data_IF_147138922123
#
_entry.id   IF_147138922123
#
_cell.length_a   1.000
_cell.length_b   1.000
_cell.length_c   1.000
_cell.angle_alpha   90.00
_cell.angle_beta   90.00
_cell.angle_gamma   90.00
#
_symmetry.space_group_name_H-M   'P 1'
#
loop_
_entity.id
_entity.type
_entity.pdbx_description
1 polymer ?
#
# COMPACT_ATOMS: atom_id res chain seq x y z
N UNK A 1 13.16 6.17 0.24
CA UNK A 1 12.08 6.41 -0.68
C UNK A 1 11.22 4.64 -0.21
N UNK A 2 10.44 4.36 0.56
CA UNK A 2 10.11 3.18 0.89
C UNK A 2 8.96 2.76 0.05
N UNK A 3 7.89 3.57 -0.77
CA UNK A 3 6.68 3.21 -1.53
C UNK A 3 7.18 2.83 -2.48
N UNK A 4 7.70 3.27 -3.07
CA UNK A 4 9.06 2.72 -5.11
C UNK A 4 8.30 1.37 -4.58
N UNK A 5 9.22 0.64 -3.71
CA UNK A 5 9.35 -0.83 -4.27
C UNK A 5 7.63 -1.90 -3.73
N UNK A 6 6.92 -1.49 -4.06
CA UNK A 6 5.57 -1.52 -3.64
C UNK A 6 4.91 -1.44 -5.54
N UNK A 7 5.69 -0.72 -6.04
CA UNK A 7 4.54 -0.43 -6.96
C UNK A 7 5.66 -0.65 -8.43
N UNK A 8 7.02 -0.68 -8.21
CA UNK A 8 7.91 -1.65 -9.11
C UNK A 8 8.01 -2.63 -9.12
N UNK A 9 8.09 -3.03 -10.82
CA UNK A 9 7.99 -4.73 -11.01
C UNK A 9 9.28 -5.61 -10.17
N UNK A 10 8.80 -6.89 -9.28
CA UNK A 10 9.34 -7.44 -9.48
C UNK A 10 10.11 -7.03 -7.87
N UNK A 11 9.31 -6.49 -6.95
CA UNK A 11 9.26 -6.58 -5.30
C UNK A 11 9.78 -8.30 -5.11
N UNK A 12 11.02 -8.11 -4.50
CA UNK A 12 11.52 -9.11 -3.88
C UNK A 12 10.96 -9.30 -2.60
N UNK A 13 10.85 -10.44 -1.75
CA UNK A 13 9.89 -10.38 -0.24
C UNK A 13 10.73 -9.13 0.80
N UNK A 14 10.11 -8.50 1.23
CA UNK A 14 10.50 -6.90 2.11
C UNK A 14 9.89 -6.84 3.03
N UNK A 15 10.51 -6.53 4.39
CA UNK A 15 9.84 -6.66 5.50
C UNK A 15 9.48 -4.75 6.02
N UNK A 16 7.93 -5.03 6.51
CA UNK A 16 7.43 -3.57 6.92
C UNK A 16 7.63 -4.14 8.00
N UNK A 17 7.48 -2.47 9.07
CA UNK A 17 8.09 -2.79 10.19
C UNK A 17 6.68 -1.66 10.80
N UNK A 18 5.92 -2.66 11.52
CA UNK A 18 4.59 -1.86 12.45
C UNK A 18 4.46 -1.90 13.79
N UNK A 19 4.17 -0.23 13.76
CA UNK A 19 4.76 -0.08 15.95
C UNK A 19 3.60 -0.63 16.30
N UNK A 20 4.00 -1.13 17.49
CA UNK A 20 3.19 -2.43 18.46
C UNK A 20 2.42 -1.11 19.49
N UNK A 21 2.74 0.13 19.84
CA UNK A 21 2.14 0.70 20.82
C UNK A 21 3.29 0.85 21.94
N UNK A 22 4.07 -0.14 21.93
CA UNK A 22 5.35 -0.45 23.01
C UNK A 22 6.27 -0.09 22.19
N UNK A 23 7.24 -0.02 23.04
CA UNK A 23 8.94 0.00 22.37
C UNK A 23 9.50 -1.32 21.53
N UNK A 24 8.40 -1.91 21.09
CA UNK A 24 8.86 -2.70 19.92
C UNK A 24 8.01 -2.96 18.69
N UNK A 25 8.93 -3.54 17.73
CA UNK A 25 7.91 -3.48 16.03
C UNK A 25 7.93 -5.10 15.79
N UNK A 26 6.13 -4.86 15.31
CA UNK A 26 6.28 -5.72 14.96
C UNK A 26 6.21 -6.04 13.13
N UNK A 27 7.59 -7.06 12.85
CA UNK A 27 7.71 -6.99 11.74
C UNK A 27 6.91 -8.00 10.55
N UNK A 28 6.39 -7.61 9.81
CA UNK A 28 5.48 -7.85 8.91
C UNK A 28 6.53 -8.65 7.57
N UNK A 29 6.22 -9.69 6.85
CA UNK A 29 7.45 -9.68 5.75
C UNK A 29 6.29 -10.02 4.54
N UNK A 30 6.71 -8.54 3.88
CA UNK A 30 5.73 -8.80 2.37
C UNK A 30 6.09 -10.24 1.37
N UNK A 31 5.25 -11.21 1.71
CA UNK A 31 5.80 -12.15 1.06
C UNK A 31 5.80 -11.94 -0.80
N UNK A 32 4.05 -11.25 -0.86
CA UNK A 32 3.84 -11.19 -2.76
C UNK A 32 3.03 -9.89 -2.32
N UNK A 33 3.40 -8.55 -3.66
CA UNK A 33 2.27 -7.55 -3.30
C UNK A 33 2.06 -7.90 -5.14
N UNK A 34 0.49 -7.31 -5.28
CA UNK A 34 -0.16 -6.85 -6.66
C UNK A 34 -0.35 -5.58 -6.68
N UNK A 35 -0.02 -5.13 -7.25
CA UNK A 35 -0.54 -3.32 -7.57
C UNK A 35 -1.54 -2.86 -8.49
N UNK A 36 -1.98 -2.95 -8.81
CA UNK A 36 -3.01 -2.45 -9.79
C UNK A 36 -3.75 -1.01 -9.74
N UNK A 37 -3.82 -0.51 -10.63
CA UNK A 37 -3.85 1.68 -10.87
C UNK A 37 -5.06 1.90 -11.86
N UNK A 38 -6.00 2.33 -11.64
CA UNK A 38 -7.09 3.13 -12.44
C UNK A 38 -7.25 4.64 -12.21
N UNK A 39 -7.70 4.91 -13.28
CA UNK A 39 -8.42 6.28 -13.11
C UNK A 39 -10.11 6.30 -12.65
N UNK A 40 -10.12 6.62 -11.65
CA UNK A 40 -11.55 6.97 -11.45
C UNK A 40 -12.77 7.89 -11.62
N UNK A 41 -11.46 9.30 -11.95
CA UNK A 41 -13.04 9.96 -12.41
C UNK A 41 -11.58 11.27 -13.11
N UNK A 42 -12.09 12.08 -14.06
CA UNK A 42 -11.59 13.09 -15.02
C UNK A 42 -11.86 14.44 -15.55
N UNK A 43 -13.36 14.38 -14.68
CA UNK A 43 -13.97 16.02 -14.50
C UNK A 43 -13.07 16.81 -14.29
N UNK A 44 -13.68 18.01 -14.85
CA UNK A 44 -13.01 19.37 -14.68
C UNK A 44 -11.87 19.75 -14.74
N UNK A 45 -10.80 18.86 -15.35
CA UNK A 45 -9.48 19.06 -15.26
C UNK A 45 -9.00 18.61 -13.88
N UNK A 46 -9.65 17.38 -12.64
CA UNK A 46 -9.00 17.02 -11.96
C UNK A 46 -8.77 15.43 -12.22
N UNK A 47 -8.18 14.96 -11.28
CA UNK A 47 -7.97 13.51 -11.58
C UNK A 47 -7.56 12.57 -10.84
N UNK A 48 -8.89 11.84 -10.18
CA UNK A 48 -8.74 10.75 -9.39
C UNK A 48 -8.49 9.41 -9.60
N UNK A 49 -7.10 8.75 -9.13
CA UNK A 49 -6.54 7.49 -9.11
C UNK A 49 -7.43 6.78 -8.00
N UNK A 50 -7.21 5.60 -8.50
CA UNK A 50 -7.43 4.62 -7.01
C UNK A 50 -6.03 3.75 -7.39
N UNK A 51 -5.14 3.13 -6.29
CA UNK A 51 -4.04 2.48 -6.13
C UNK A 51 -4.57 1.26 -5.59
N UNK A 52 -4.68 -0.07 -5.91
CA UNK A 52 -5.52 -1.28 -4.98
C UNK A 52 -3.74 -2.03 -4.93
N UNK A 53 -3.73 -2.73 -3.85
CA UNK A 53 -2.61 -3.35 -3.58
C UNK A 53 -3.13 -4.87 -3.08
N UNK A 54 -3.05 -5.51 -3.25
CA UNK A 54 -3.33 -7.19 -3.00
C UNK A 54 -2.23 -7.37 -2.50
N UNK A 55 -1.75 -7.98 -1.22
CA UNK A 55 -0.89 -8.06 -0.49
C UNK A 55 -0.79 -9.43 0.38
N UNK A 56 0.10 -10.39 -0.03
CA UNK A 56 0.06 -11.68 1.24
C UNK A 56 1.47 -11.35 1.92
N UNK A 57 1.33 -11.59 2.68
CA UNK A 57 2.00 -11.55 4.22
C UNK A 57 2.50 -12.66 5.49
N UNK A 58 3.50 -12.42 5.74
CA UNK A 58 3.60 -13.21 7.17
C UNK A 58 4.17 -12.56 8.39
N UNK A 59 4.42 -13.06 9.78
CA UNK A 59 4.74 -12.45 10.68
C UNK A 59 6.81 -12.76 10.79
N UNK A 60 7.34 -12.19 10.52
CA UNK A 60 8.83 -12.08 10.98
C UNK A 60 9.04 -12.43 12.54
N UNK A 61 8.14 -11.52 13.66
CA UNK A 61 8.47 -12.01 14.78
C UNK A 61 7.80 -12.14 15.50
N UNK A 62 7.51 -12.51 16.88
CA UNK A 62 6.79 -12.41 17.46
C UNK A 62 6.18 -11.17 18.10
N UNK A 63 4.54 -11.23 17.53
CA UNK A 63 3.77 -9.87 18.43
C UNK A 63 3.34 -10.30 19.35
N UNK A 64 3.45 -8.66 20.70
CA UNK A 64 3.44 -8.84 21.49
C UNK A 64 1.95 -8.67 21.97
N UNK A 65 1.22 -7.51 22.33
CA UNK A 65 0.36 -7.29 22.15
C UNK A 65 -0.90 -6.57 21.38
N UNK A 66 -0.17 -6.41 20.29
CA UNK A 66 -1.59 -6.26 19.15
C UNK A 66 -2.97 -7.50 18.78
N UNK A 67 -3.80 -6.90 18.69
CA UNK A 67 -4.82 -7.83 18.13
C UNK A 67 -4.68 -7.92 16.38
N UNK A 68 -4.68 -9.29 15.96
CA UNK A 68 -4.59 -9.84 14.39
C UNK A 68 -5.44 -8.13 13.52
N UNK A 69 -6.57 -8.00 14.33
CA UNK A 69 -7.36 -6.41 13.33
C UNK A 69 -6.57 -5.63 13.72
N UNK A 70 -5.96 -5.40 14.50
CA UNK A 70 -4.89 -4.37 14.94
C UNK A 70 -3.93 -4.07 13.96
N UNK A 71 -2.92 -5.16 13.97
CA UNK A 71 -1.76 -5.52 12.97
C UNK A 71 -1.93 -5.75 11.24
N UNK A 72 -3.06 -5.91 11.04
CA UNK A 72 -4.12 -5.78 9.65
C UNK A 72 -4.15 -4.23 9.32
N UNK A 73 -4.83 -3.63 10.06
CA UNK A 73 -5.37 -2.00 10.31
C UNK A 73 -3.93 -1.59 9.43
N UNK A 74 -3.11 -1.57 10.47
CA UNK A 74 -1.63 -0.36 11.05
C UNK A 74 -0.88 -1.23 10.26
N UNK A 75 -0.80 -1.91 9.26
CA UNK A 75 -0.10 -2.72 8.00
C UNK A 75 -0.24 -1.96 6.98
N UNK A 76 -1.94 -2.36 6.90
CA UNK A 76 -2.80 -1.07 5.54
C UNK A 76 -2.41 0.41 5.68
N UNK A 77 -2.55 0.77 6.98
CA UNK A 77 -2.23 2.24 7.15
C UNK A 77 -0.59 2.70 6.81
N UNK A 78 0.25 2.46 6.82
CA UNK A 78 1.45 2.09 6.83
C UNK A 78 2.02 2.04 4.84
N UNK A 79 1.39 0.97 4.60
CA UNK A 79 1.53 0.85 3.22
C UNK A 79 0.72 2.00 2.00
N UNK A 80 -0.47 2.45 3.01
CA UNK A 80 -1.27 3.28 2.33
C UNK A 80 -0.19 4.93 2.19
N UNK A 81 0.06 5.00 3.55
CA UNK A 81 0.95 6.01 3.33
C UNK A 81 2.44 5.84 3.06
N UNK A 82 2.77 4.76 2.37
CA UNK A 82 4.34 4.76 1.87
C UNK A 82 3.73 4.71 0.49
N UNK A 83 2.24 4.69 -0.35
CA UNK A 83 2.03 5.03 -1.74
C UNK A 83 2.27 7.06 -1.56
N UNK A 84 1.61 7.07 -0.81
CA UNK A 84 0.99 8.52 -0.65
C UNK A 84 1.84 9.34 -0.59
N UNK A 85 2.88 9.44 0.34
CA UNK A 85 4.21 10.01 0.13
C UNK A 85 5.18 9.89 -0.65
N UNK A 86 4.58 8.44 -1.87
CA UNK A 86 6.29 8.33 -2.98
C UNK A 86 4.89 9.44 -4.20
N UNK A 87 3.78 9.46 -3.97
CA UNK A 87 2.91 10.28 -4.75
C UNK A 87 3.07 11.87 -4.63
N UNK A 88 3.02 12.25 -3.53
CA UNK A 88 3.35 13.60 -3.04
C UNK A 88 4.99 14.10 -3.55
N UNK A 89 5.73 13.05 -3.03
CA UNK A 89 7.10 13.70 -3.60
C UNK A 89 7.20 13.38 -5.35
N UNK A 90 6.58 12.49 -5.87
CA UNK A 90 6.46 12.60 -7.60
C UNK A 90 5.75 13.95 -7.98
N UNK A 91 4.65 14.63 -6.91
CA UNK A 91 3.84 15.91 -7.36
C UNK A 91 5.05 17.25 -7.43
N UNK A 92 5.98 16.69 -6.22
CA UNK A 92 6.80 18.32 -5.68
C UNK A 92 8.07 17.88 -6.93
N UNK A 93 8.43 16.90 -6.85
CA UNK A 93 9.64 16.47 -8.07
C UNK A 93 9.50 16.97 -9.41
N UNK A 94 8.26 17.17 -10.06
CA UNK A 94 7.72 16.73 -11.04
C UNK A 94 7.94 14.68 -12.19
N UNK A 95 7.78 14.37 -11.41
CA UNK A 95 8.19 13.02 -11.45
C UNK A 95 7.09 11.88 -11.14
N UNK A 96 6.64 11.09 -12.37
CA UNK A 96 5.71 10.10 -12.33
C UNK A 96 5.74 8.98 -11.90
N UNK A 97 6.29 8.69 -10.80
CA UNK A 97 7.21 7.07 -9.97
C UNK A 97 5.43 6.41 -10.20
N UNK A 98 4.36 6.93 -10.41
CA UNK A 98 2.88 5.91 -10.22
C UNK A 98 2.75 5.79 -11.52
N UNK A 99 3.18 6.33 -12.56
CA UNK A 99 2.98 6.10 -14.31
C UNK A 99 1.31 6.31 -14.14
N UNK A 100 0.72 7.10 -13.64
CA UNK A 100 -0.13 7.71 -13.75
C UNK A 100 -0.80 8.70 -15.19
N UNK A 101 0.04 9.11 -15.70
CA UNK A 101 0.04 9.96 -17.15
C UNK A 101 -0.54 8.73 -18.19
N UNK A 102 0.26 7.71 -18.15
CA UNK A 102 0.09 6.57 -18.69
C UNK A 102 -1.21 5.92 -18.93
N UNK A 103 -1.60 6.05 -17.25
CA UNK A 103 -2.91 5.37 -17.31
C UNK A 103 -4.05 6.96 -17.53
N UNK A 104 -3.90 7.86 -17.64
CA UNK A 104 -4.76 8.93 -18.31
C UNK A 104 -4.77 9.08 -19.69
N UNK A 105 -3.45 9.03 -20.24
CA UNK A 105 -3.51 8.84 -21.84
C UNK A 105 -4.06 7.51 -22.08
N UNK A 106 -4.15 6.76 -21.73
CA UNK A 106 -5.13 5.55 -22.47
C UNK A 106 -6.75 5.62 -22.08
N UNK A 107 -7.00 6.34 -20.51
CA UNK A 107 -8.72 6.22 -20.24
C UNK A 107 -9.12 7.48 -20.79
N UNK A 108 -8.30 8.75 -21.02
CA UNK A 108 -8.55 9.74 -21.61
C UNK A 108 -7.75 10.99 -22.16
N UNK A 109 -7.42 10.52 -23.67
CA UNK A 109 -6.51 11.25 -24.38
C UNK A 109 -6.49 12.20 -23.98
N UNK A 110 -7.61 13.12 -23.95
CA UNK A 110 -8.17 14.80 -24.34
C UNK A 110 -7.71 15.30 -23.22
N UNK A 111 -7.93 14.75 -21.90
CA UNK A 111 -7.74 15.20 -21.01
C UNK A 111 -5.94 15.35 -21.00
N UNK A 112 -5.48 14.25 -20.76
CA UNK A 112 -3.97 13.53 -20.57
C UNK A 112 -3.10 15.02 -22.03
N UNK A 113 -3.97 14.78 -23.32
CA UNK A 113 -2.84 16.20 -24.23
C UNK A 113 -2.95 17.56 -23.95
N UNK A 114 -4.73 17.68 -22.93
CA UNK A 114 -4.26 19.19 -22.37
C UNK A 114 -3.83 19.58 -21.16
N UNK A 115 -3.03 18.52 -20.36
CA UNK A 115 -2.83 18.64 -19.16
C UNK A 115 -1.79 17.99 -19.04
N UNK A 116 -0.86 17.43 -19.89
CA UNK A 116 0.57 16.61 -19.75
C UNK A 116 1.65 17.06 -19.11
N UNK A 117 1.78 18.33 -19.00
CA UNK A 117 2.68 19.22 -18.19
C UNK A 117 2.50 19.27 -16.68
N UNK A 118 1.10 19.08 -16.78
CA UNK A 118 0.57 19.37 -14.91
C UNK A 118 -0.86 18.42 -14.19
N UNK A 119 -0.67 17.44 -15.34
CA UNK A 119 -1.89 16.88 -14.55
C UNK A 119 -1.35 15.98 -13.10
N UNK A 120 -0.07 15.63 -12.74
CA UNK A 120 0.08 15.09 -11.76
C UNK A 120 -0.25 16.18 -10.11
N UNK A 121 0.34 17.42 -10.62
CA UNK A 121 -0.54 18.64 -9.71
C UNK A 121 -1.77 18.64 -9.61
N UNK A 122 -2.97 18.00 -10.74
CA UNK A 122 -4.18 18.18 -10.66
C UNK A 122 -4.89 16.54 -10.36
N UNK A 123 -4.03 15.81 -9.56
CA UNK A 123 -4.09 14.34 -9.10
C UNK A 123 -4.18 14.61 -8.00
N UNK A 124 -5.44 13.19 -7.47
CA UNK A 124 -5.60 12.56 -6.24
C UNK A 124 -5.27 11.37 -6.45
N UNK A 125 -4.68 10.88 -5.57
CA UNK A 125 -4.32 9.16 -5.16
C UNK A 125 -5.02 8.48 -3.83
N UNK A 126 -6.36 7.77 -4.12
CA UNK A 126 -6.77 6.68 -3.11
C UNK A 126 -6.29 5.86 -3.08
N UNK A 127 -5.74 5.09 -1.70
CA UNK A 127 -4.66 3.88 -1.79
C UNK A 127 -5.67 2.63 -0.86
N UNK A 128 -5.89 1.55 -1.56
CA UNK A 128 -6.69 0.77 -0.96
C UNK A 128 -5.87 -0.60 -0.73
N UNK A 129 -5.56 -0.77 0.55
CA UNK A 129 -5.12 -1.91 0.82
C UNK A 129 -5.49 -3.33 1.25
N UNK A 130 -5.47 -4.63 0.59
CA UNK A 130 -5.89 -5.70 0.61
C UNK A 130 -4.91 -6.75 1.90
N UNK A 131 -4.75 -6.81 2.75
CA UNK A 131 -3.87 -7.62 3.07
C UNK A 131 -4.39 -8.98 3.68
N UNK A 132 -3.07 -9.81 3.64
CA UNK A 132 -3.70 -10.89 3.91
C UNK A 132 -2.25 -11.57 4.68
N UNK A 133 -2.15 -11.75 6.45
CA UNK A 133 -1.27 -12.63 7.05
C UNK A 133 -1.59 -14.16 7.34
N UNK A 134 -0.65 -14.47 5.90
CA UNK A 134 -0.56 -16.28 5.98
C UNK A 134 -0.12 -16.92 7.18
N UNK A 135 0.95 -17.16 7.31
CA UNK A 135 1.63 -17.91 8.31
C UNK A 135 2.67 -16.69 9.57
N UNK A 136 2.79 -17.32 10.66
CA UNK A 136 3.97 -16.75 11.53
C UNK A 136 5.33 -17.75 10.84
N UNK A 137 6.16 -17.24 10.58
CA UNK A 137 7.56 -17.73 10.71
C UNK A 137 7.82 -18.53 12.09
N UNK A 138 8.54 -19.61 11.80
CA UNK A 138 9.39 -20.21 12.49
C UNK A 138 9.29 -20.65 14.07
N UNK A 139 8.53 -19.50 14.43
CA UNK A 139 7.90 -19.42 16.31
C UNK A 139 6.99 -20.40 16.18
N UNK A 140 6.64 -21.15 17.10
CA UNK A 140 5.68 -21.88 17.51
C UNK A 140 4.36 -21.65 16.97
N UNK A 141 3.58 -21.82 15.94
CA UNK A 141 2.14 -21.45 15.61
C UNK A 141 1.03 -21.11 16.32
N UNK A 142 0.94 -21.45 17.78
CA UNK A 142 -0.70 -21.74 18.60
C UNK A 142 -0.30 -20.46 19.09
N UNK A 143 0.34 -19.40 19.01
CA UNK A 143 -0.41 -17.86 19.61
C UNK A 143 -0.39 -17.22 17.93
N UNK A 144 -0.24 -17.33 16.71
CA UNK A 144 -0.57 -17.22 15.68
C UNK A 144 -2.34 -17.38 15.68
N UNK A 145 -2.49 -18.45 15.68
CA UNK A 145 -3.92 -18.91 15.86
C UNK A 145 -4.63 -18.61 16.68
N UNK A 146 -4.30 -18.24 18.00
CA UNK A 146 -5.05 -17.72 19.03
C UNK A 146 -5.21 -16.20 18.78
N UNK A 147 -4.29 -15.34 18.09
CA UNK A 147 -4.97 -14.07 17.62
C UNK A 147 -5.55 -13.90 16.42
N UNK A 148 -5.16 -14.65 15.70
CA UNK A 148 -6.76 -14.91 14.66
C UNK A 148 -8.06 -15.10 15.29
N UNK A 149 -8.03 -15.86 16.24
CA UNK A 149 -9.21 -16.42 16.86
C UNK A 149 -9.92 -15.21 17.22
N UNK A 150 -9.08 -14.15 19.00
CA UNK A 150 -9.38 -13.48 19.28
C UNK A 150 -9.75 -11.87 18.26
N UNK A 151 -9.22 -11.78 16.90
CA UNK A 151 -10.03 -10.99 16.05
C UNK A 151 -11.15 -11.58 15.25
N UNK A 152 -11.80 -12.80 15.52
CA UNK A 152 -12.91 -12.96 15.21
C UNK A 152 -14.24 -12.62 15.86
N UNK A 153 -14.21 -11.96 17.04
CA UNK A 153 -14.86 -12.23 18.38
C UNK A 153 -15.27 -10.80 18.49
N UNK A 154 -14.48 -9.86 18.26
CA UNK A 154 -14.21 -8.11 18.05
C UNK A 154 -15.40 -7.76 17.05
#
# INVERSE_FOLDING_TARGET
>A
MKGIRWVSKGTERSSLKVPDGGNQETIIVIDNIKTKKKLVDSKEGKYQFEVQLEVKASLGNKVNDQTYNQLLRETKENLSKEIKDLFQLGVEEGIDFLDLGHILYRNDFKSWEKDKENYLAKSEVEVRADVTIQHASAFKNKRFEELKERGKTD
#
